data_IF_076401595897
#
_entry.id   IF_076401595897
#
_cell.length_a   1.000
_cell.length_b   1.000
_cell.length_c   1.000
_cell.angle_alpha   90.00
_cell.angle_beta   90.00
_cell.angle_gamma   90.00
#
_symmetry.space_group_name_H-M   'P 1'
#
loop_
_entity.id
_entity.type
_entity.pdbx_description
1 polymer ?
#
# COMPACT_ATOMS: atom_id res chain seq x y z
N UNK A 1 -1.62 14.66 -5.34
CA UNK A 1 -1.30 15.30 -6.49
C UNK A 1 0.23 15.16 -6.34
N UNK A 2 0.75 14.43 -7.08
CA UNK A 2 2.52 14.34 -7.54
C UNK A 2 2.95 15.66 -8.02
N UNK A 3 3.99 16.47 -7.45
CA UNK A 3 4.33 18.03 -7.36
C UNK A 3 4.97 17.94 -8.64
N UNK A 4 4.35 18.72 -9.11
CA UNK A 4 4.70 19.20 -10.86
C UNK A 4 5.92 19.01 -11.36
N UNK A 5 7.05 19.58 -10.38
CA UNK A 5 8.37 19.55 -10.32
C UNK A 5 8.83 17.54 -10.72
N UNK A 6 8.09 16.78 -9.75
CA UNK A 6 8.82 15.25 -10.03
C UNK A 6 8.10 14.52 -11.16
N UNK A 7 6.92 15.25 -11.51
CA UNK A 7 6.58 14.80 -12.87
C UNK A 7 7.28 15.34 -13.98
N UNK A 8 7.82 16.42 -14.23
CA UNK A 8 8.90 17.35 -15.02
C UNK A 8 9.82 16.69 -15.16
N UNK A 9 10.47 15.75 -13.58
CA UNK A 9 12.07 15.28 -13.45
C UNK A 9 12.13 14.06 -14.31
N UNK A 10 10.88 13.65 -14.25
CA UNK A 10 10.45 11.93 -15.17
C UNK A 10 10.50 12.21 -16.27
N UNK A 11 9.75 12.94 -16.69
CA UNK A 11 9.41 13.38 -18.67
C UNK A 11 10.68 13.38 -18.90
N UNK A 12 11.55 14.02 -18.01
CA UNK A 12 12.90 14.33 -19.35
C UNK A 12 13.95 13.59 -19.18
N UNK A 13 13.53 12.32 -18.51
CA UNK A 13 14.73 11.64 -18.34
C UNK A 13 14.70 11.30 -17.28
N UNK A 14 16.07 10.45 -16.62
CA UNK A 14 16.34 9.68 -15.17
C UNK A 14 17.83 10.10 -15.54
N UNK A 15 18.07 11.68 -15.10
CA UNK A 15 19.23 12.13 -14.87
C UNK A 15 19.71 12.14 -13.48
N UNK A 16 20.77 12.33 -12.89
CA UNK A 16 21.72 11.68 -11.70
C UNK A 16 20.83 13.14 -10.87
N UNK A 17 20.55 14.19 -11.51
CA UNK A 17 20.53 15.35 -10.84
C UNK A 17 19.02 15.45 -10.44
N UNK A 18 17.91 14.98 -11.27
CA UNK A 18 16.64 15.09 -11.37
C UNK A 18 16.31 13.53 -10.45
N UNK A 19 16.99 12.35 -10.57
CA UNK A 19 16.65 11.82 -9.29
C UNK A 19 16.75 12.49 -7.89
N UNK A 20 17.77 13.12 -7.32
CA UNK A 20 18.28 13.73 -6.26
C UNK A 20 16.84 14.35 -5.93
N UNK A 21 16.31 15.12 -6.59
CA UNK A 21 15.08 16.34 -6.66
C UNK A 21 13.87 15.49 -6.70
N UNK A 22 13.80 14.25 -7.34
CA UNK A 22 12.63 13.03 -6.71
C UNK A 22 12.85 12.83 -5.21
N UNK A 23 14.20 11.90 -5.53
CA UNK A 23 14.02 11.03 -3.76
C UNK A 23 13.97 12.05 -3.07
N UNK A 24 14.60 13.33 -2.74
CA UNK A 24 14.56 14.12 -1.54
C UNK A 24 12.98 15.17 -1.45
N UNK A 25 12.36 15.06 -2.29
CA UNK A 25 10.81 15.39 -2.25
C UNK A 25 9.92 15.21 -1.03
N UNK A 26 9.77 15.95 -0.15
CA UNK A 26 9.15 15.57 1.23
C UNK A 26 8.16 14.41 1.12
N UNK A 27 7.25 14.29 0.19
CA UNK A 27 5.90 13.59 -0.06
C UNK A 27 6.66 12.25 -0.84
N UNK A 28 7.52 12.38 -1.84
CA UNK A 28 7.96 11.14 -2.06
C UNK A 28 8.79 10.58 -0.86
N UNK A 29 9.93 11.24 -0.09
CA UNK A 29 10.65 10.82 0.31
C UNK A 29 9.68 10.05 2.09
N UNK A 30 8.47 10.54 1.93
CA UNK A 30 7.62 10.16 3.34
C UNK A 30 6.74 8.86 2.45
N UNK A 31 6.82 8.87 0.93
CA UNK A 31 5.98 7.40 0.78
C UNK A 31 7.06 6.56 0.74
N UNK A 32 7.99 6.36 0.60
CA UNK A 32 9.52 5.59 0.41
C UNK A 32 9.93 5.46 1.74
N UNK A 33 10.19 6.13 2.31
CA UNK A 33 9.84 5.56 3.87
C UNK A 33 9.01 4.74 4.44
N UNK A 34 7.67 5.11 4.24
CA UNK A 34 6.33 4.41 5.05
C UNK A 34 6.37 2.50 4.28
N UNK A 35 7.02 2.93 2.67
CA UNK A 35 6.96 1.32 2.46
C UNK A 35 8.08 0.61 2.55
N UNK A 36 9.40 1.45 2.85
CA UNK A 36 10.63 0.81 3.81
C UNK A 36 10.43 0.02 4.60
N UNK A 37 9.49 1.01 5.81
CA UNK A 37 8.66 0.83 7.02
C UNK A 37 8.11 -0.40 7.14
N UNK A 38 7.42 -0.65 6.33
CA UNK A 38 6.19 -1.76 6.20
C UNK A 38 7.21 -2.90 5.67
N UNK A 39 7.66 -2.77 4.49
CA UNK A 39 8.76 -3.64 4.05
C UNK A 39 9.28 -4.45 5.35
N UNK A 40 10.21 -3.50 6.66
CA UNK A 40 10.41 -4.17 7.91
C UNK A 40 9.78 -4.89 9.05
N UNK A 41 8.41 -4.38 8.57
CA UNK A 41 7.21 -4.80 9.21
C UNK A 41 6.93 -6.42 9.20
N UNK A 42 7.07 -5.97 7.62
CA UNK A 42 6.55 -7.34 7.13
C UNK A 42 7.90 -8.57 7.35
N UNK A 43 8.64 -8.09 7.10
CA UNK A 43 10.18 -8.90 7.42
C UNK A 43 10.02 -9.64 8.64
N UNK A 44 9.79 -8.75 9.61
CA UNK A 44 9.32 -8.96 10.90
C UNK A 44 8.69 -9.74 11.66
N UNK A 45 7.18 -10.07 10.54
CA UNK A 45 6.36 -11.09 10.46
C UNK A 45 6.92 -12.26 9.81
N UNK A 46 7.48 -12.14 8.62
CA UNK A 46 8.10 -13.46 8.57
C UNK A 46 9.24 -14.07 9.21
N UNK A 47 9.27 -13.48 10.53
CA UNK A 47 10.40 -13.97 11.12
C UNK A 47 9.70 -14.67 12.18
N UNK A 48 8.55 -14.46 12.49
CA UNK A 48 7.68 -14.92 13.51
C UNK A 48 6.71 -16.40 13.09
N UNK A 49 6.19 -15.94 12.08
CA UNK A 49 5.24 -16.59 11.63
C UNK A 49 5.38 -17.26 10.07
N UNK A 50 5.00 -18.88 9.58
CA UNK A 50 5.24 -18.99 7.96
C UNK A 50 4.77 -18.03 6.99
N UNK A 51 5.05 -18.20 6.04
CA UNK A 51 4.34 -17.11 5.10
C UNK A 51 3.25 -17.25 4.66
N UNK A 52 2.37 -18.62 4.48
CA UNK A 52 1.47 -19.04 4.17
C UNK A 52 0.39 -18.84 5.24
N UNK A 53 0.90 -18.42 6.24
CA UNK A 53 -0.07 -18.17 7.13
C UNK A 53 -0.36 -16.42 7.07
N UNK A 54 0.46 -15.84 7.12
CA UNK A 54 0.86 -14.63 7.21
C UNK A 54 0.16 -13.87 5.65
N UNK A 55 0.11 -14.82 4.48
CA UNK A 55 -0.43 -13.94 3.34
C UNK A 55 -1.26 -13.96 3.26
N UNK A 56 -2.42 -14.42 3.43
CA UNK A 56 -4.03 -14.24 3.69
C UNK A 56 -4.20 -13.01 4.55
N UNK A 57 -3.37 -12.40 5.82
CA UNK A 57 -4.29 -11.24 6.09
C UNK A 57 -3.45 -10.09 5.36
N UNK A 58 -2.61 -10.11 4.77
CA UNK A 58 -2.45 -9.13 3.69
C UNK A 58 -3.39 -9.04 2.55
N UNK A 59 -4.81 -9.50 2.67
CA UNK A 59 -5.99 -9.50 2.38
C UNK A 59 -6.75 -8.57 2.96
N UNK A 60 -6.38 -8.24 4.30
CA UNK A 60 -7.09 -7.42 5.49
C UNK A 60 -6.59 -5.97 4.44
N UNK A 61 -5.62 -5.91 4.51
CA UNK A 61 -5.36 -4.34 3.74
C UNK A 61 -5.72 -3.73 2.29
N UNK A 62 -6.54 -4.68 2.15
CA UNK A 62 -7.71 -3.94 1.05
C UNK A 62 -9.23 -3.56 1.36
N UNK A 63 -9.57 -3.96 2.79
CA UNK A 63 -10.72 -3.96 3.98
C UNK A 63 -10.59 -2.38 4.03
N UNK A 64 -9.27 -2.10 4.86
CA UNK A 64 -8.09 -1.01 5.48
C UNK A 64 -8.04 -0.10 4.11
N UNK A 65 -8.13 -0.35 2.77
CA UNK A 65 -7.64 1.07 1.69
C UNK A 65 -8.92 0.87 1.48
N UNK A 66 -9.58 0.24 1.06
CA UNK A 66 -11.09 0.55 0.50
C UNK A 66 -11.93 1.59 1.73
N UNK A 67 -11.56 1.72 2.93
CA UNK A 67 -12.30 2.23 4.09
C UNK A 67 -11.70 3.76 3.82
N UNK A 68 -10.13 3.61 3.95
CA UNK A 68 -9.26 4.64 3.73
C UNK A 68 -9.89 5.22 2.50
N UNK A 69 -9.59 5.01 1.37
CA UNK A 69 -10.05 5.27 0.04
C UNK A 69 -11.52 6.36 0.49
N UNK A 70 -12.89 6.09 0.98
CA UNK A 70 -13.87 5.80 0.91
C UNK A 70 -13.90 7.48 1.85
N UNK A 71 -13.02 7.26 3.43
CA UNK A 71 -13.33 8.48 4.07
C UNK A 71 -12.51 9.54 3.47
N UNK A 72 -11.17 9.47 3.56
CA UNK A 72 -10.12 10.44 3.48
C UNK A 72 -10.14 10.89 1.42
N UNK A 73 -10.16 10.28 0.92
CA UNK A 73 -10.30 10.37 -0.58
C UNK A 73 -11.61 10.63 -1.34
N UNK A 74 -12.85 10.47 -0.86
CA UNK A 74 -14.57 10.43 -0.99
C UNK A 74 -14.43 9.39 -2.44
N UNK A 75 -13.45 8.41 -2.59
CA UNK A 75 -13.71 7.31 -3.41
C UNK A 75 -15.49 6.83 -3.54
N UNK A 76 -16.44 6.51 -4.36
CA UNK A 76 -17.08 6.27 -4.72
C UNK A 76 -16.96 4.45 -4.38
N UNK A 77 -17.22 4.04 -3.82
CA UNK A 77 -17.43 2.41 -3.20
C UNK A 77 -18.46 2.02 -4.08
N UNK A 78 -18.31 0.63 -4.88
CA UNK A 78 -19.27 -0.01 -5.56
C UNK A 78 -20.01 -1.23 -4.81
N UNK A 79 -20.89 -1.18 -5.35
CA UNK A 79 -21.39 -2.60 -4.49
C UNK A 79 -20.31 -3.89 -4.77
N UNK A 80 -20.20 -3.91 -5.80
CA UNK A 80 -19.20 -5.09 -6.41
C UNK A 80 -17.97 -5.33 -5.46
N UNK A 81 -17.32 -4.27 -5.29
CA UNK A 81 -16.16 -3.81 -4.61
C UNK A 81 -16.07 -4.14 -2.79
N UNK A 82 -17.44 -3.86 -2.52
CA UNK A 82 -17.93 -4.15 -0.85
C UNK A 82 -18.20 -5.72 -1.01
N UNK A 83 -18.97 -6.21 -1.73
CA UNK A 83 -18.98 -7.54 -1.88
C UNK A 83 -17.78 -8.79 -1.78
N UNK A 84 -16.91 -8.02 -2.62
CA UNK A 84 -15.56 -8.84 -3.22
C UNK A 84 -14.58 -8.45 -1.90
N UNK A 85 -14.64 -7.82 -0.91
CA UNK A 85 -13.77 -7.14 -0.06
C UNK A 85 -14.01 -8.19 1.52
N UNK A 86 -15.88 -8.20 1.56
CA UNK A 86 -16.36 -9.08 2.26
C UNK A 86 -15.93 -10.23 2.56
N UNK A 87 -15.82 -11.02 0.80
CA UNK A 87 -15.70 -12.12 0.50
C UNK A 87 -14.37 -12.25 0.71
N UNK A 88 -13.05 -12.18 1.08
CA UNK A 88 -11.85 -11.76 1.21
C UNK A 88 -11.74 -12.05 2.83
N UNK A 89 -12.69 -10.89 3.14
CA UNK A 89 -12.60 -10.98 4.66
C UNK A 89 -13.29 -12.38 5.68
N UNK A 90 -13.71 -12.84 4.87
CA UNK A 90 -14.90 -14.23 5.14
C UNK A 90 -14.07 -15.29 5.24
N UNK A 91 -13.00 -15.55 4.07
CA UNK A 91 -11.97 -16.31 3.84
C UNK A 91 -10.77 -16.32 4.48
N UNK A 92 -10.45 -15.21 5.23
CA UNK A 92 -9.47 -14.66 6.16
C UNK A 92 -9.83 -15.57 7.49
N UNK A 93 -10.85 -14.92 7.82
CA UNK A 93 -11.75 -15.76 9.16
C UNK A 93 -11.55 -17.31 8.92
N UNK A 94 -12.28 -17.48 8.31
CA UNK A 94 -11.85 -19.38 7.77
C UNK A 94 -10.77 -19.50 8.40
N UNK A 95 -9.51 -19.39 7.77
CA UNK A 95 -8.17 -19.86 7.81
C UNK A 95 -7.68 -19.04 8.60
N UNK A 96 -7.50 -18.20 9.38
CA UNK A 96 -7.65 -18.03 10.99
C UNK A 96 -8.00 -19.08 12.39
N UNK A 97 -8.91 -19.87 11.27
CA UNK A 97 -9.51 -20.84 12.71
C UNK A 97 -9.18 -21.95 12.03
N UNK A 98 -7.62 -22.42 11.15
CA UNK A 98 -7.39 -23.95 10.49
C UNK A 98 -6.16 -23.30 11.56
#
# INVERSE_FOLDING_TARGET
MIAPEVTRALAEGLRLPSLVTVLLHPWVFLGLAMYGGAALVWLLVLSRIEVSLAYPFVGLGFLVTMVLAWLFLGETVSVPRIAGTLLIAAGIVVLART
#
